data_IF_145195343696
#
_entry.id   IF_145195343696
#
_cell.length_a   1.000
_cell.length_b   1.000
_cell.length_c   1.000
_cell.angle_alpha   90.00
_cell.angle_beta   90.00
_cell.angle_gamma   90.00
#
_symmetry.space_group_name_H-M   'P 1'
#
loop_
_entity.id
_entity.type
_entity.pdbx_description
1 polymer ?
#
# COMPACT_ATOMS: atom_id res chain seq x y z
N UNK A 1 6.59 27.62 -15.81
CA UNK A 1 7.55 27.08 -14.65
C UNK A 1 6.58 25.84 -14.15
N UNK A 2 6.95 24.28 -13.91
CA UNK A 2 6.36 23.47 -13.25
C UNK A 2 5.54 23.14 -11.46
N UNK A 3 5.13 23.31 -10.49
CA UNK A 3 5.06 23.09 -9.31
C UNK A 3 6.09 22.31 -8.65
N UNK A 4 6.97 22.21 -8.26
CA UNK A 4 7.99 21.72 -7.12
C UNK A 4 7.35 20.10 -6.72
N UNK A 5 7.73 19.39 -7.48
CA UNK A 5 7.07 17.87 -6.78
C UNK A 5 7.09 17.96 -5.25
N UNK A 6 5.77 17.19 -4.84
CA UNK A 6 6.16 17.49 -3.02
C UNK A 6 6.77 16.04 -2.65
N UNK A 7 6.86 14.72 -3.43
CA UNK A 7 7.73 13.79 -3.16
C UNK A 7 8.40 13.49 -4.56
N UNK A 8 9.71 12.43 -4.31
CA UNK A 8 10.12 12.09 -5.14
C UNK A 8 10.17 10.54 -4.58
N UNK A 9 10.68 9.91 -6.04
CA UNK A 9 10.99 8.39 -6.31
C UNK A 9 11.23 8.07 -4.91
N UNK A 10 12.26 8.88 -4.99
CA UNK A 10 13.78 8.29 -3.84
C UNK A 10 13.21 8.52 -2.44
N UNK A 11 12.51 9.07 -2.29
CA UNK A 11 11.65 9.11 -0.86
C UNK A 11 10.90 8.02 -0.35
N UNK A 12 10.03 7.52 -1.54
CA UNK A 12 9.47 6.07 -1.44
C UNK A 12 10.55 5.05 -1.52
N UNK A 13 11.21 5.20 -1.85
CA UNK A 13 12.62 3.84 -1.74
C UNK A 13 13.27 4.10 -0.64
N UNK A 14 13.51 5.22 0.16
CA UNK A 14 14.03 5.04 1.19
C UNK A 14 13.17 4.94 1.96
N UNK A 15 11.85 5.21 2.21
CA UNK A 15 10.61 4.44 2.98
C UNK A 15 10.69 3.02 3.09
N UNK A 16 10.12 2.90 1.90
CA UNK A 16 10.10 1.08 1.92
C UNK A 16 11.21 0.38 2.33
N UNK A 17 12.41 0.54 1.94
CA UNK A 17 13.69 0.18 2.40
C UNK A 17 14.21 -0.04 3.97
N UNK A 18 13.92 1.58 4.59
CA UNK A 18 13.93 1.29 5.63
C UNK A 18 12.73 0.52 6.76
N UNK A 19 11.80 0.38 6.40
CA UNK A 19 10.51 -0.62 6.41
C UNK A 19 11.29 -2.24 6.25
N UNK A 20 11.57 -2.52 5.60
CA UNK A 20 12.01 -3.97 5.28
C UNK A 20 13.39 -4.51 5.68
N UNK A 21 14.15 -3.20 6.16
CA UNK A 21 15.39 -3.16 6.78
C UNK A 21 14.41 -3.56 8.40
N UNK A 22 13.96 -2.74 8.92
CA UNK A 22 13.46 -3.12 10.05
C UNK A 22 12.28 -4.25 10.42
N UNK A 23 12.52 -4.83 9.23
CA UNK A 23 11.62 -6.57 9.39
C UNK A 23 10.18 -6.83 9.07
N UNK A 24 9.49 -5.50 8.79
CA UNK A 24 8.45 -4.98 8.20
C UNK A 24 7.99 -5.79 6.90
N UNK A 25 7.05 -6.69 6.55
CA UNK A 25 6.49 -7.11 5.19
C UNK A 25 5.81 -5.91 5.22
N UNK A 26 6.45 -5.39 3.55
CA UNK A 26 5.62 -3.71 3.13
C UNK A 26 4.46 -4.88 1.87
N UNK A 27 3.79 -4.43 2.32
CA UNK A 27 2.56 -4.97 1.59
C UNK A 27 1.53 -3.76 0.72
N UNK A 28 1.43 -2.47 1.37
CA UNK A 28 0.94 -1.37 0.51
C UNK A 28 1.58 -0.25 0.96
N UNK A 29 1.72 0.98 0.31
CA UNK A 29 2.27 1.95 0.43
C UNK A 29 1.27 3.17 -0.12
N UNK A 30 0.76 4.49 0.74
CA UNK A 30 -0.14 5.18 0.53
C UNK A 30 0.50 6.72 0.50
N UNK A 31 0.39 7.59 -0.72
CA UNK A 31 1.17 9.00 -0.57
C UNK A 31 0.23 10.02 -0.31
N UNK A 32 0.16 10.55 0.65
CA UNK A 32 -1.01 11.81 0.76
C UNK A 32 -0.53 13.01 -0.48
N UNK A 33 -1.08 13.84 -0.68
CA UNK A 33 -0.98 15.03 -1.43
C UNK A 33 0.54 15.74 -0.93
N UNK A 34 0.09 15.71 0.42
CA UNK A 34 1.15 16.68 1.40
C UNK A 34 2.55 15.83 0.91
N UNK A 35 2.56 14.88 0.42
CA UNK A 35 3.52 13.82 0.36
C UNK A 35 4.39 13.05 1.77
N UNK A 36 3.01 12.78 2.60
CA UNK A 36 3.60 12.16 3.58
C UNK A 36 3.31 10.86 3.10
N UNK A 37 4.41 10.01 3.22
CA UNK A 37 3.86 8.37 3.14
C UNK A 37 3.89 7.24 4.28
N UNK A 38 2.84 6.57 3.77
CA UNK A 38 2.78 5.57 4.77
C UNK A 38 2.82 4.36 4.02
N UNK A 39 3.70 3.63 4.72
CA UNK A 39 3.93 2.02 4.86
C UNK A 39 3.30 1.45 5.64
N UNK A 40 2.43 0.27 5.42
CA UNK A 40 1.63 -0.97 5.75
C UNK A 40 1.92 -2.13 5.87
N UNK A 41 1.90 -2.80 6.40
CA UNK A 41 2.11 -4.46 6.82
C UNK A 41 0.78 -4.91 6.58
N UNK A 42 0.68 -6.37 6.42
CA UNK A 42 -0.81 -6.93 5.79
C UNK A 42 -1.21 -6.98 7.49
N UNK A 43 -0.83 -7.00 8.35
CA UNK A 43 -1.15 -6.78 9.94
C UNK A 43 -2.67 -6.70 10.08
N UNK A 44 -3.58 -7.00 9.58
CA UNK A 44 -5.39 -7.15 9.45
C UNK A 44 -5.60 -6.48 8.54
N UNK A 45 -5.13 -6.88 7.29
CA UNK A 45 -6.25 -7.06 6.10
C UNK A 45 -7.08 -8.21 6.23
N UNK A 46 -8.12 -7.87 6.01
CA UNK A 46 -9.12 -9.33 6.15
C UNK A 46 -8.49 -10.11 5.01
N UNK A 47 -8.63 -11.87 5.85
CA UNK A 47 -8.27 -12.91 4.80
C UNK A 47 -8.70 -12.86 3.45
N UNK A 48 -8.52 -13.10 2.74
CA UNK A 48 -9.94 -12.79 1.48
C UNK A 48 -10.44 -14.41 1.99
N UNK A 49 -11.12 -13.74 2.91
CA UNK A 49 -12.45 -13.85 3.76
C UNK A 49 -13.54 -14.54 3.00
N UNK A 50 -14.41 -15.84 2.32
CA UNK A 50 -15.19 -16.07 2.22
C UNK A 50 -15.26 -15.54 0.83
N UNK A 51 -15.78 -16.70 -0.19
CA UNK A 51 -15.81 -16.48 -2.12
C UNK A 51 -17.39 -15.55 -1.77
N UNK A 52 -17.79 -14.85 -2.64
CA UNK A 52 -18.97 -13.56 -2.78
C UNK A 52 -20.19 -14.76 -3.00
N UNK A 53 -21.36 -14.65 -2.09
CA UNK A 53 -22.19 -15.41 -2.23
C UNK A 53 -22.97 -15.77 -3.62
N UNK A 54 -22.84 -14.44 -4.61
CA UNK A 54 -23.16 -14.27 -5.60
C UNK A 54 -22.65 -14.49 -6.62
N UNK A 55 -20.80 -14.99 -6.67
CA UNK A 55 -20.45 -15.81 -7.59
C UNK A 55 -21.25 -17.39 -7.77
N UNK A 56 -22.07 -17.96 -6.97
CA UNK A 56 -22.75 -19.26 -7.28
C UNK A 56 -24.36 -18.88 -7.80
N UNK A 57 -24.64 -17.38 -8.12
CA UNK A 57 -26.18 -17.52 -8.65
C UNK A 57 -25.79 -16.93 -9.92
N UNK A 58 -24.47 -16.30 -10.50
CA UNK A 58 -24.31 -15.94 -11.79
C UNK A 58 -23.32 -16.82 -12.46
N UNK A 59 -23.06 -18.01 -12.06
CA UNK A 59 -21.96 -19.10 -12.43
C UNK A 59 -23.33 -20.19 -13.55
N UNK A 60 -24.26 -19.97 -13.56
CA UNK A 60 -25.35 -20.33 -14.56
C UNK A 60 -25.42 -20.00 -15.86
#
# INVERSE_FOLDING_TARGET
MGAVARFKQDDVKRAVAGAKSAGMRVTRVEIDINGKIVVMDQAGAPAIGEPNPWDKIFAS
#
